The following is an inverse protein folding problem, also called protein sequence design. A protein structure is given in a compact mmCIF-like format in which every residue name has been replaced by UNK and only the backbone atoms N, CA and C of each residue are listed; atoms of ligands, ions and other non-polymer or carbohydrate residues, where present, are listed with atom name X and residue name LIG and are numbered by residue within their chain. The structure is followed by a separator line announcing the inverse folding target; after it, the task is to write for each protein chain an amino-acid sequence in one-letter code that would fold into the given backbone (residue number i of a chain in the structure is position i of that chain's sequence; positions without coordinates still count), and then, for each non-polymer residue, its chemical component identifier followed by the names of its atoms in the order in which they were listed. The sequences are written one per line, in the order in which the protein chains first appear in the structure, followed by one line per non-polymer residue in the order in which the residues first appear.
data_IF_099556315295
#
_entry.id   IF_099556315295
#
_cell.length_a   1.000
_cell.length_b   1.000
_cell.length_c   1.000
_cell.angle_alpha   90.00
_cell.angle_beta   90.00
_cell.angle_gamma   90.00
#
_symmetry.space_group_name_H-M   'P 1'
#
loop_
_entity.id
_entity.type
_entity.pdbx_description
1 polymer ?
#
# COMPACT_ATOMS: atom_id res chain seq x y z
N UNK A 1 -21.77 -8.17 2.97
CA UNK A 1 -21.71 -9.75 2.62
C UNK A 1 -20.12 -9.86 2.72
N UNK A 2 -19.72 -11.77 3.14
CA UNK A 2 -18.33 -11.84 2.91
C UNK A 2 -18.11 -12.55 1.99
N UNK A 3 -17.03 -12.40 1.59
CA UNK A 3 -16.18 -13.31 0.25
C UNK A 3 -16.36 -14.89 1.30
N UNK A 4 -16.61 -15.79 0.23
CA UNK A 4 -17.03 -16.94 0.43
C UNK A 4 -15.85 -17.74 1.02
N UNK A 5 -14.66 -17.93 0.69
CA UNK A 5 -13.47 -17.88 0.90
C UNK A 5 -12.88 -17.52 2.33
N UNK A 6 -13.37 -16.62 2.91
CA UNK A 6 -12.80 -16.20 3.98
C UNK A 6 -14.02 -16.47 5.01
N UNK A 7 -15.27 -16.54 5.05
CA UNK A 7 -16.19 -17.46 5.52
C UNK A 7 -15.98 -18.66 6.24
N UNK A 8 -15.44 -19.71 4.66
CA UNK A 8 -15.17 -20.86 4.92
C UNK A 8 -13.81 -21.59 5.67
N UNK A 9 -12.95 -20.57 5.38
CA UNK A 9 -11.64 -20.54 6.46
C UNK A 9 -11.63 -20.46 7.65
N UNK A 10 -12.79 -19.28 8.10
CA UNK A 10 -13.10 -19.12 9.61
C UNK A 10 -13.90 -20.17 10.07
N UNK A 11 -14.44 -20.57 9.17
CA UNK A 11 -15.06 -21.61 9.97
C UNK A 11 -14.95 -23.39 9.98
N UNK A 12 -13.39 -23.17 9.21
CA UNK A 12 -12.84 -24.40 9.10
C UNK A 12 -11.34 -24.28 10.71
N UNK A 13 -10.94 -22.97 10.99
CA UNK A 13 -9.89 -22.53 11.71
C UNK A 13 -10.96 -22.69 13.13
N UNK A 14 -12.22 -22.51 13.37
CA UNK A 14 -12.70 -22.57 14.65
C UNK A 14 -13.18 -23.59 15.18
N UNK A 15 -13.29 -24.57 14.01
CA UNK A 15 -13.54 -26.54 14.28
C UNK A 15 -12.54 -26.94 14.63
N UNK A 16 -11.72 -26.63 13.54
CA UNK A 16 -9.99 -27.67 14.08
C UNK A 16 -9.38 -27.25 15.52
N UNK A 17 -9.81 -25.58 16.22
CA UNK A 17 -9.09 -25.20 17.01
C UNK A 17 -9.66 -26.60 18.51
N UNK A 18 -10.69 -26.25 17.86
CA UNK A 18 -11.08 -27.58 19.18
C UNK A 18 -10.95 -29.19 19.10
N UNK A 19 -10.20 -29.60 17.98
CA UNK A 19 -10.68 -30.75 17.81
C UNK A 19 -9.12 -31.57 17.38
N UNK A 20 -8.24 -30.74 17.48
CA UNK A 20 -6.23 -31.05 17.63
C UNK A 20 -5.74 -30.28 18.07
N UNK A 21 -5.02 -30.97 18.03
CA UNK A 21 -3.82 -30.62 19.30
C UNK A 21 -2.72 -29.52 18.65
N UNK A 22 -2.87 -28.91 19.52
CA UNK A 22 -2.22 -26.93 19.46
C UNK A 22 -1.01 -27.27 18.13
N UNK A 23 0.17 -27.96 18.29
CA UNK A 23 0.78 -28.33 16.68
C UNK A 23 0.74 -28.15 15.68
N UNK A 24 -0.41 -29.38 15.62
CA UNK A 24 -1.15 -29.24 14.03
C UNK A 24 -2.07 -28.58 13.74
N UNK A 25 -3.05 -27.96 14.78
CA UNK A 25 -3.47 -27.06 14.46
C UNK A 25 -3.19 -25.71 13.70
N UNK A 26 -1.84 -25.08 14.39
CA UNK A 26 -0.52 -23.85 14.14
C UNK A 26 -0.60 -24.68 12.35
N UNK A 27 -0.54 -25.62 12.12
CA UNK A 27 0.24 -25.79 10.84
C UNK A 27 -0.73 -25.75 9.81
N UNK A 28 -2.12 -26.46 10.26
CA UNK A 28 -2.96 -26.28 9.42
C UNK A 28 -4.10 -24.81 8.99
N UNK A 29 -3.73 -24.23 10.22
CA UNK A 29 -4.44 -22.40 10.13
C UNK A 29 -3.42 -21.63 9.66
N UNK A 30 -2.12 -22.14 9.27
CA UNK A 30 -1.41 -20.67 8.43
C UNK A 30 -1.15 -21.13 7.08
N UNK A 31 -1.38 -22.62 6.46
CA UNK A 31 -1.77 -23.28 5.53
C UNK A 31 -3.19 -22.45 4.46
N UNK A 32 -4.30 -22.68 5.80
CA UNK A 32 -5.55 -22.19 5.43
C UNK A 32 -5.88 -20.57 5.18
N UNK A 33 -5.01 -19.97 5.89
CA UNK A 33 -5.15 -18.35 6.20
C UNK A 33 -3.93 -18.03 4.76
N UNK A 34 -3.00 -18.58 4.32
CA UNK A 34 -2.07 -18.42 3.64
C UNK A 34 -3.32 -18.54 2.11
N UNK A 35 -3.89 -19.69 2.04
CA UNK A 35 -4.81 -20.13 0.48
C UNK A 35 -5.90 -18.77 0.63
N UNK A 36 -6.38 -18.39 2.23
CA UNK A 36 -7.32 -17.62 2.00
C UNK A 36 -6.59 -16.58 1.56
N UNK A 37 -5.82 -15.66 2.06
CA UNK A 37 -5.18 -13.99 1.22
C UNK A 37 -4.94 -14.11 -0.48
N UNK A 38 -4.29 -15.65 -0.73
CA UNK A 38 -3.84 -15.70 -1.97
C UNK A 38 -5.81 -15.93 -2.92
N UNK A 39 -6.50 -16.22 -2.39
CA UNK A 39 -7.98 -16.12 -2.86
C UNK A 39 -8.47 -14.62 -2.75
N UNK A 40 -8.43 -14.05 -1.66
CA UNK A 40 -8.73 -12.97 -1.74
C UNK A 40 -8.05 -11.99 -2.81
N UNK A 41 -6.47 -11.84 -2.47
CA UNK A 41 -5.46 -11.52 -3.74
C UNK A 41 -6.29 -11.77 -5.31
N UNK A 42 -6.23 -12.90 -5.31
CA UNK A 42 -6.72 -12.88 -6.45
C UNK A 42 -8.23 -12.53 -7.07
N UNK A 43 -8.99 -12.61 -6.13
CA UNK A 43 -10.38 -12.18 -6.47
C UNK A 43 -10.55 -10.46 -6.10
N UNK A 44 -9.65 -9.53 -6.10
CA UNK A 44 -9.10 -8.55 -5.63
C UNK A 44 -8.61 -7.91 -7.62
N UNK A 45 -7.87 -8.63 -7.83
CA UNK A 45 -7.42 -8.39 -9.25
C UNK A 45 -8.43 -8.75 -9.78
N UNK A 46 -8.86 -9.64 -9.97
CA UNK A 46 -10.68 -10.00 -11.04
C UNK A 46 -11.98 -9.17 -10.70
N UNK A 47 -11.84 -8.21 -9.53
CA UNK A 47 -12.34 -7.27 -9.32
C UNK A 47 -12.03 -5.52 -10.10
N UNK A 48 -10.38 -5.51 -9.68
CA UNK A 48 -9.85 -4.37 -10.55
C UNK A 48 -9.74 -4.44 -11.70
N UNK A 49 -10.17 -5.71 -12.51
CA UNK A 49 -10.30 -5.92 -14.01
C UNK A 49 -11.66 -5.30 -14.47
N UNK A 50 -12.60 -5.94 -13.94
CA UNK A 50 -13.51 -5.95 -14.07
C UNK A 50 -14.99 -4.39 -14.15
N UNK A 51 -14.18 -3.71 -12.93
CA UNK A 51 -15.02 -2.50 -12.60
C UNK A 51 -14.21 -1.49 -12.11
N UNK A 52 -13.40 -1.04 -11.05
CA UNK A 52 -12.04 -0.32 -11.42
C UNK A 52 -11.01 -0.60 -10.28
N UNK A 53 -9.50 -0.73 -10.13
CA UNK A 53 -8.97 -0.81 -9.30
C UNK A 53 -8.94 -0.45 -8.08
N UNK A 54 -9.12 0.75 -7.64
CA UNK A 54 -10.08 1.22 -6.63
C UNK A 54 -11.00 0.21 -5.88
N UNK A 55 -12.22 -0.56 -6.49
CA UNK A 55 -13.04 -1.22 -5.99
C UNK A 55 -12.27 -2.62 -5.61
N UNK A 56 -11.17 -3.10 -6.87
CA UNK A 56 -10.77 -4.35 -5.79
C UNK A 56 -9.27 -3.95 -4.59
N UNK A 57 -8.99 -3.01 -4.17
CA UNK A 57 -8.02 -3.09 -3.65
C UNK A 57 -8.87 -2.57 -2.27
N UNK A 58 -10.12 -1.92 -1.77
CA UNK A 58 -10.91 -1.79 -0.76
C UNK A 58 -11.75 -3.11 -0.59
N UNK A 59 -11.27 -3.96 -1.65
CA UNK A 59 -12.40 -5.15 -1.58
C UNK A 59 -11.46 -6.09 -0.53
N UNK A 60 -10.13 -5.86 -0.96
CA UNK A 60 -9.02 -6.15 -0.67
C UNK A 60 -8.53 -6.15 0.65
N UNK A 61 -9.22 -4.70 1.13
CA UNK A 61 -8.58 -4.30 2.71
C UNK A 61 -9.83 -4.68 3.52
N UNK A 62 -10.89 -4.69 2.74
CA UNK A 62 -12.13 -4.64 3.67
C UNK A 62 -12.05 -6.00 4.13
N UNK A 63 -11.78 -7.12 3.31
CA UNK A 63 -11.87 -8.96 3.67
C UNK A 63 -10.59 -9.21 4.61
N UNK A 64 -9.28 -8.19 4.56
CA UNK A 64 -8.48 -8.81 5.13
C UNK A 64 -8.75 -8.09 6.73
N UNK A 65 -9.11 -6.89 7.00
CA UNK A 65 -9.42 -6.64 7.92
C UNK A 65 -10.94 -6.84 8.57
N UNK A 66 -11.11 -7.47 8.40
CA UNK A 66 -12.35 -9.17 8.54
C UNK A 66 -11.68 -10.30 9.05
N UNK A 67 -10.84 -10.74 8.17
CA UNK A 67 -9.63 -11.94 8.54
C UNK A 67 -8.81 -11.49 9.92
N UNK A 68 -8.25 -10.60 10.35
CA UNK A 68 -7.40 -9.78 11.00
C UNK A 68 -8.62 -9.82 12.49
N UNK A 69 -9.57 -9.50 12.37
CA UNK A 69 -10.48 -9.13 13.29
C UNK A 69 -10.67 -10.73 14.00
N UNK A 70 -11.14 -11.13 12.78
CA UNK A 70 -11.50 -12.87 13.19
C UNK A 70 -10.74 -13.86 13.59
N UNK A 71 -9.69 -13.82 13.12
CA UNK A 71 -8.53 -14.43 14.04
C UNK A 71 -8.13 -14.33 15.42
N UNK A 72 -8.25 -12.84 15.84
CA UNK A 72 -7.90 -12.59 17.11
C UNK A 72 -8.47 -13.41 17.92
N UNK A 73 -9.47 -13.94 18.45
CA UNK A 73 -10.00 -14.94 19.42
C UNK A 73 -9.15 -16.16 19.64
N UNK A 74 -8.34 -16.35 18.44
CA UNK A 74 -7.74 -17.42 18.65
C UNK A 74 -6.11 -17.41 19.11
N UNK A 75 -6.16 -16.11 20.14
CA UNK A 75 -5.24 -15.38 20.37
C UNK A 75 -3.20 -16.41 21.56
N UNK A 76 -4.18 -17.67 21.06
CA UNK A 76 -3.04 -18.83 21.47
C UNK A 76 -2.55 -19.68 20.52
N UNK A 77 -1.82 -19.59 19.99
CA UNK A 77 -0.70 -20.37 18.81
C UNK A 77 -1.10 -20.16 17.00
N UNK A 78 -0.59 -18.95 16.52
CA UNK A 78 -0.15 -18.87 15.22
C UNK A 78 1.49 -18.54 15.30
N UNK A 79 2.02 -18.37 16.13
CA UNK A 79 3.65 -19.46 16.18
C UNK A 79 4.06 -20.30 15.63
N UNK A 80 4.70 -20.71 14.73
CA UNK A 80 5.29 -22.11 14.29
C UNK A 80 6.51 -22.10 14.39
N UNK A 81 7.55 -22.44 15.08
CA UNK A 81 8.78 -23.25 14.48
C UNK A 81 9.12 -23.60 13.26
N UNK A 82 8.83 -23.16 11.91
CA UNK A 82 9.18 -23.90 10.90
C UNK A 82 10.78 -23.92 11.02
N UNK A 83 11.50 -25.27 10.87
CA UNK A 83 13.24 -25.15 10.79
C UNK A 83 13.54 -25.23 9.01
N UNK A 84 13.93 -23.86 9.03
CA UNK A 84 14.04 -24.01 7.33
C UNK A 84 15.67 -24.31 7.25
N UNK A 85 16.04 -24.51 5.80
CA UNK A 85 17.12 -24.78 6.14
C UNK A 85 18.43 -23.58 5.04
N UNK A 86 19.21 -22.82 6.38
CA UNK A 86 20.00 -21.89 5.63
C UNK A 86 21.09 -22.06 4.60
N UNK A 87 20.87 -22.17 3.28
CA UNK A 87 21.70 -22.34 2.36
C UNK A 87 22.62 -21.20 2.25
N UNK A 88 23.14 -20.42 2.99
CA UNK A 88 23.51 -19.29 2.65
C UNK A 88 25.19 -19.78 3.23
N UNK A 89 25.70 -20.58 3.68
CA UNK A 89 26.76 -21.40 4.25
C UNK A 89 27.18 -21.76 3.01
N UNK A 90 26.30 -22.54 2.35
CA UNK A 90 26.24 -23.64 1.10
C UNK A 90 27.29 -22.87 0.32
N UNK A 91 26.61 -21.98 0.18
CA UNK A 91 26.38 -20.49 -1.32
C UNK A 91 28.53 -20.36 -0.94
N UNK A 92 28.37 -20.47 0.25
CA UNK A 92 29.94 -19.34 0.51
C UNK A 92 30.80 -20.90 0.06
N UNK A 93 30.68 -21.57 0.91
CA UNK A 93 31.31 -23.20 0.93
C UNK A 93 31.36 -23.46 -0.86
N UNK A 94 30.16 -23.84 -1.29
CA UNK A 94 30.26 -23.80 -2.97
C UNK A 94 31.09 -23.08 -3.99
N UNK A 95 31.32 -21.47 -3.44
CA UNK A 95 32.42 -20.81 -4.32
C UNK A 95 33.56 -20.95 -4.04
N UNK A 96 33.84 -21.18 -2.29
CA UNK A 96 35.42 -21.90 -1.74
C UNK A 96 35.55 -22.91 -3.01
N UNK A 97 34.94 -24.15 -2.76
CA UNK A 97 35.48 -25.34 -3.90
C UNK A 97 35.64 -24.87 -5.31
N UNK A 98 34.05 -23.87 -5.86
CA UNK A 98 34.62 -23.54 -7.42
C UNK A 98 36.55 -23.08 -7.04
N UNK A 99 36.60 -22.25 -6.76
CA UNK A 99 38.06 -21.31 -6.22
C UNK A 99 38.89 -21.97 -6.32
N UNK A 100 38.40 -23.42 -5.44
CA UNK A 100 39.91 -23.73 -5.21
C UNK A 100 39.92 -25.90 -5.79
N UNK A 101 39.19 -25.67 -7.57
CA UNK A 101 39.08 -26.51 -7.92
C UNK A 101 40.36 -27.64 -8.00
N UNK A 102 41.32 -27.41 -7.95
CA UNK A 102 43.01 -27.68 -8.24
C UNK A 102 43.07 -28.60 -7.11
N UNK A 103 42.18 -28.64 -5.82
CA UNK A 103 42.82 -29.17 -4.89
C UNK A 103 41.46 -30.17 -4.18
N UNK A 104 40.60 -30.70 -4.87
CA UNK A 104 39.68 -31.48 -5.09
C UNK A 104 39.71 -32.69 -4.63
N UNK A 105 40.59 -33.79 -5.02
CA UNK A 105 41.15 -34.57 -4.80
C UNK A 105 42.23 -34.81 -4.20
N UNK A 106 43.05 -33.83 -3.35
CA UNK A 106 44.19 -33.89 -2.75
C UNK A 106 44.13 -34.80 -1.60
N UNK A 107 45.35 -35.25 -1.82
CA UNK A 107 44.86 -36.82 -0.80
C UNK A 107 45.41 -36.70 0.59
N UNK A 108 45.98 -35.21 1.11
CA UNK A 108 46.26 -34.74 2.48
C UNK A 108 44.83 -34.04 2.86
N UNK A 109 45.34 -33.85 4.24
CA UNK A 109 44.29 -32.98 5.21
C UNK A 109 43.50 -31.58 4.96
N UNK A 110 43.91 -31.30 3.83
CA UNK A 110 43.75 -29.76 3.13
C UNK A 110 42.93 -30.33 1.45
N UNK A 111 42.10 -30.86 1.81
CA UNK A 111 40.91 -31.81 0.57
C UNK A 111 39.99 -30.33 0.47
N UNK A 112 39.64 -29.52 -0.55
CA UNK A 112 38.48 -28.98 -0.62
C UNK A 112 37.07 -29.62 -1.06
N UNK A 113 36.81 -30.76 -0.83
CA UNK A 113 36.03 -31.43 -0.87
C UNK A 113 35.66 -31.48 0.21
N UNK A 114 36.61 -31.98 1.08
CA UNK A 114 36.13 -32.48 2.67
C UNK A 114 35.93 -30.93 3.41
N UNK A 115 36.56 -29.78 2.98
CA UNK A 115 36.39 -28.55 2.95
C UNK A 115 34.68 -27.95 3.74
N UNK A 116 34.37 -28.46 1.79
CA UNK A 116 33.07 -28.57 1.50
C UNK A 116 32.20 -28.99 1.68
N UNK A 117 32.54 -30.41 2.32
CA UNK A 117 31.19 -31.11 3.20
C UNK A 117 31.54 -30.61 4.52
N UNK A 118 32.19 -30.28 5.38
CA UNK A 118 32.03 -29.48 6.66
C UNK A 118 31.77 -28.92 6.87
N UNK A 119 31.49 -27.27 5.97
CA UNK A 119 31.62 -25.80 5.96
C UNK A 119 30.42 -25.68 5.33
N UNK A 120 29.95 -26.26 4.48
CA UNK A 120 28.45 -26.70 3.27
C UNK A 120 27.18 -27.20 3.92
N UNK A 121 27.50 -27.69 5.02
CA UNK A 121 26.30 -28.24 5.67
C UNK A 121 25.20 -27.24 6.10
N UNK A 122 24.07 -27.44 5.63
CA UNK A 122 22.77 -26.22 5.58
C UNK A 122 22.64 -25.94 7.17
N UNK A 123 22.61 -25.08 7.75
CA UNK A 123 22.64 -24.68 9.10
C UNK A 123 20.98 -24.53 9.31
N UNK A 124 20.49 -25.57 10.24
CA UNK A 124 18.90 -25.15 10.07
C UNK A 124 18.89 -24.08 11.17
N UNK A 125 18.03 -23.02 10.79
CA UNK A 125 17.64 -21.71 11.11
C UNK A 125 16.13 -21.89 11.45
N UNK A 126 15.72 -21.58 12.80
CA UNK A 126 14.38 -21.41 13.23
C UNK A 126 13.95 -20.34 12.75
N UNK A 127 12.76 -20.37 12.22
CA UNK A 127 11.87 -19.07 11.44
C UNK A 127 10.65 -19.23 12.26
N UNK A 128 9.99 -17.87 13.20
CA UNK A 128 9.12 -18.17 13.73
C UNK A 128 8.05 -17.73 13.04
N UNK A 129 7.30 -18.65 12.43
CA UNK A 129 6.29 -18.18 11.60
C UNK A 129 4.79 -17.95 12.15
N UNK A 130 4.62 -16.84 11.69
CA UNK A 130 3.30 -16.05 12.91
C UNK A 130 2.39 -15.98 11.37
N UNK A 131 1.24 -16.07 11.77
CA UNK A 131 0.16 -16.46 10.49
C UNK A 131 -0.68 -14.46 10.97
N UNK A 132 -0.68 -14.59 11.70
CA UNK A 132 -1.19 -13.14 12.42
C UNK A 132 -0.38 -12.19 11.38
N UNK A 133 1.07 -12.21 11.87
CA UNK A 133 2.01 -11.50 11.60
C UNK A 133 1.74 -11.03 9.75
N UNK A 134 1.83 -12.60 9.71
CA UNK A 134 1.50 -12.27 7.70
C UNK A 134 -0.01 -11.85 6.97
N UNK A 135 -1.04 -11.81 7.88
CA UNK A 135 -2.35 -11.24 7.55
C UNK A 135 -2.07 -9.73 7.56
N UNK A 136 -1.77 -9.38 8.59
CA UNK A 136 -1.32 -7.89 9.42
C UNK A 136 0.33 -7.03 7.88
N UNK A 137 1.11 -7.92 7.52
CA UNK A 137 1.49 -8.11 6.61
C UNK A 137 0.84 -7.25 5.25
N UNK A 138 0.09 -8.50 4.55
CA UNK A 138 -0.50 -7.99 3.55
C UNK A 138 -1.68 -6.93 3.97
N UNK A 139 -2.18 -6.89 4.88
CA UNK A 139 -3.00 -5.81 5.38
C UNK A 139 -2.19 -4.51 4.73
N UNK A 140 -0.90 -4.25 5.36
CA UNK A 140 -0.31 -3.31 5.83
C UNK A 140 0.31 -2.38 4.01
N UNK A 141 0.58 -3.89 3.69
CA UNK A 141 0.80 -3.65 1.94
C UNK A 141 -0.38 -3.22 1.20
N UNK A 142 -1.42 -3.78 1.08
CA UNK A 142 -2.60 -3.35 0.44
C UNK A 142 -3.42 -1.63 0.96
N UNK A 143 -3.01 -1.82 1.85
CA UNK A 143 -3.50 -0.24 2.31
C UNK A 143 -2.46 0.61 1.87
N UNK A 144 -0.81 0.65 2.22
CA UNK A 144 0.04 1.37 1.16
C UNK A 144 -0.33 1.35 -0.30
N UNK A 145 -0.40 0.46 -1.11
CA UNK A 145 -0.82 0.51 -2.49
C UNK A 145 -2.25 1.75 -2.54
N UNK A 146 -3.38 1.16 -1.79
CA UNK A 146 -4.13 1.85 -2.00
C UNK A 146 -4.16 3.60 -2.26
N UNK A 147 -3.19 3.68 -0.93
CA UNK A 147 -3.19 4.76 -0.42
C UNK A 147 -1.71 5.51 -1.34
N UNK A 148 -1.15 5.07 -2.37
CA UNK A 148 -0.59 5.65 -3.18
C UNK A 148 -0.84 5.67 -4.41
N UNK A 149 -1.81 4.68 -5.09
CA UNK A 149 -2.38 4.75 -5.97
C UNK A 149 -4.13 5.54 -5.92
N UNK A 150 -4.25 5.91 -4.54
CA UNK A 150 -5.15 7.18 -4.91
C UNK A 150 -4.48 8.54 -4.59
N UNK A 151 -3.53 8.66 -4.21
CA UNK A 151 -2.61 9.93 -4.12
C UNK A 151 -1.90 10.33 -6.09
N UNK A 152 -1.85 9.72 -6.68
CA UNK A 152 -1.80 9.58 -7.67
C UNK A 152 -2.60 10.03 -8.35
N UNK A 153 -3.90 9.22 -8.42
CA UNK A 153 -5.14 9.78 -8.73
C UNK A 153 -5.63 11.03 -8.91
N UNK A 154 -5.15 11.45 -7.41
CA UNK A 154 -6.10 12.96 -7.17
C UNK A 154 -4.59 13.94 -7.71
N UNK A 155 -3.65 14.05 -7.78
CA UNK A 155 -2.08 14.67 -7.67
C UNK A 155 -1.01 14.07 -9.02
N UNK A 156 -1.30 13.47 -9.25
CA UNK A 156 -0.33 12.51 -10.31
C UNK A 156 0.30 13.87 -11.53
N UNK A 157 -0.47 14.50 -12.13
CA UNK A 157 -0.24 15.63 -12.52
C UNK A 157 1.50 16.18 -12.09
N UNK A 158 1.09 16.76 -10.46
CA UNK A 158 2.09 17.62 -10.06
C UNK A 158 3.05 16.94 -9.45
N UNK A 159 2.89 15.30 -8.86
CA UNK A 159 3.99 14.78 -8.55
C UNK A 159 4.89 14.52 -9.74
N UNK A 160 4.81 14.02 -11.17
CA UNK A 160 5.24 14.04 -12.00
C UNK A 160 6.19 15.30 -12.22
N UNK A 161 5.78 16.57 -12.35
CA UNK A 161 6.35 18.07 -12.15
C UNK A 161 7.22 18.05 -11.39
N UNK A 162 7.17 17.64 -10.15
CA UNK A 162 7.53 17.53 -8.87
C UNK A 162 9.01 16.63 -8.84
N UNK A 163 9.03 15.29 -9.49
CA UNK A 163 10.03 14.16 -10.07
C UNK A 163 10.66 14.95 -11.19
N UNK A 164 10.47 15.83 -11.62
CA UNK A 164 11.19 16.36 -12.56
C UNK A 164 12.06 17.27 -12.14
N UNK A 165 11.14 18.57 -11.66
CA UNK A 165 11.58 19.44 -10.72
C UNK A 165 13.05 19.33 -10.02
N UNK A 166 12.54 17.98 -9.04
CA UNK A 166 13.71 17.56 -7.93
C UNK A 166 15.19 16.55 -9.15
N UNK A 167 15.29 16.66 -9.86
CA UNK A 167 15.92 15.95 -10.88
C UNK A 167 16.87 17.07 -11.20
N UNK A 168 16.24 18.36 -11.83
CA UNK A 168 16.76 19.41 -12.32
C UNK A 168 17.51 19.75 -11.10
N UNK A 169 16.98 19.93 -10.22
CA UNK A 169 17.65 20.97 -8.72
C UNK A 169 18.82 20.02 -8.50
N UNK A 170 18.46 18.64 -8.39
CA UNK A 170 19.78 17.87 -7.53
C UNK A 170 20.81 17.93 -8.68
N UNK A 171 20.81 17.47 -10.14
CA UNK A 171 21.81 18.14 -11.04
C UNK A 171 22.55 19.25 -10.82
N UNK A 172 21.56 20.38 -10.98
CA UNK A 172 22.16 21.73 -10.52
C UNK A 172 23.34 21.75 -9.98
N UNK A 173 22.76 21.41 -8.55
CA UNK A 173 23.76 21.09 -7.32
C UNK A 173 25.01 20.80 -7.98
N UNK A 174 25.27 19.50 -8.59
CA UNK A 174 26.39 18.69 -9.03
C UNK A 174 27.17 19.48 -10.19
N UNK A 175 26.66 20.34 -11.15
CA UNK A 175 26.67 20.66 -12.44
C UNK A 175 26.57 22.44 -11.63
N UNK A 176 27.88 23.27 -11.61
CA UNK A 176 27.49 24.55 -11.12
C UNK A 176 26.58 25.43 -12.21
N UNK A 177 25.69 25.13 -12.40
CA UNK A 177 25.25 26.00 -13.99
C UNK A 177 24.28 26.80 -13.07
N UNK A 178 24.42 28.25 -13.72
CA UNK A 178 23.67 29.75 -13.87
C UNK A 178 22.26 29.45 -14.46
N UNK A 179 21.80 28.21 -14.67
CA UNK A 179 19.80 28.47 -14.94
C UNK A 179 19.34 28.62 -14.12
N UNK A 180 18.19 28.88 -13.89
CA UNK A 180 17.49 28.91 -13.07
C UNK A 180 16.07 27.85 -13.37
N UNK A 181 15.50 27.39 -12.52
CA UNK A 181 14.25 26.31 -12.76
C UNK A 181 13.08 27.67 -13.56
N UNK A 182 12.95 28.89 -13.82
CA UNK A 182 11.83 29.57 -14.26
C UNK A 182 12.68 29.69 -15.65
N UNK A 183 13.80 29.41 -16.53
CA UNK A 183 14.09 29.42 -17.59
C UNK A 183 13.93 28.03 -18.22
N UNK A 184 13.25 26.86 -18.02
CA UNK A 184 13.21 25.26 -18.44
C UNK A 184 11.61 25.62 -18.93
N UNK A 185 11.32 24.96 -20.26
CA UNK A 185 10.08 24.87 -20.97
C UNK A 185 8.85 24.65 -20.48
N UNK A 186 9.72 23.31 -19.33
CA UNK A 186 8.69 22.44 -18.97
C UNK A 186 8.22 23.06 -17.55
N UNK A 187 9.12 24.25 -17.50
CA UNK A 187 8.89 24.73 -16.04
C UNK A 187 8.30 26.04 -15.78
N UNK A 188 7.96 26.71 -16.77
CA UNK A 188 7.10 28.22 -16.88
C UNK A 188 5.64 28.56 -16.55
N UNK A 189 5.61 29.05 -15.62
CA UNK A 189 4.36 29.31 -14.72
C UNK A 189 3.30 29.62 -15.84
N UNK A 190 2.83 29.47 -16.85
CA UNK A 190 1.63 28.98 -17.42
C UNK A 190 1.57 27.70 -17.45
N UNK A 191 2.76 26.72 -17.57
CA UNK A 191 2.21 25.17 -17.77
C UNK A 191 2.35 24.72 -16.49
N UNK A 192 3.22 25.50 -15.38
CA UNK A 192 2.32 25.34 -14.09
C UNK A 192 1.22 25.48 -13.46
N UNK A 193 0.65 26.44 -13.54
CA UNK A 193 -0.42 26.97 -13.72
C UNK A 193 -1.25 26.01 -14.39
N UNK A 194 -1.30 25.59 -15.24
CA UNK A 194 -2.36 24.58 -16.02
C UNK A 194 -2.40 23.17 -15.17
N UNK A 195 -0.93 22.86 -14.74
CA UNK A 195 -0.35 21.74 -14.03
C UNK A 195 -1.05 21.39 -12.30
N UNK A 196 -1.18 22.85 -11.67
CA UNK A 196 -1.96 23.06 -10.84
C UNK A 196 -3.63 23.34 -11.05
N UNK A 197 -4.04 23.91 -11.81
CA UNK A 197 -5.65 23.76 -11.96
C UNK A 197 -6.26 22.13 -12.80
N UNK A 198 -5.44 21.69 -13.29
CA UNK A 198 -5.81 20.37 -13.65
C UNK A 198 -5.68 19.37 -12.43
N UNK A 199 -4.87 19.69 -11.07
CA UNK A 199 -4.88 18.82 -10.19
C UNK A 199 -5.83 18.74 -9.54
N UNK A 200 -6.33 20.55 -9.18
CA UNK A 200 -7.37 20.74 -8.32
C UNK A 200 -8.59 20.19 -9.13
N UNK A 201 -8.73 20.47 -10.37
CA UNK A 201 -10.07 19.32 -11.06
C UNK A 201 -10.42 18.07 -10.93
N UNK A 202 -8.59 17.38 -10.66
CA UNK A 202 -8.60 16.47 -10.61
C UNK A 202 -9.28 16.33 -8.88
N UNK A 203 -8.84 16.42 -8.23
CA UNK A 203 -9.43 16.49 -6.38
C UNK A 203 -10.41 16.92 -6.47
N UNK A 204 -11.22 17.95 -7.46
CA UNK A 204 -12.49 17.77 -7.33
C UNK A 204 -13.38 16.51 -8.14
N UNK A 205 -13.00 16.11 -8.92
CA UNK A 205 -13.60 15.23 -9.52
C UNK A 205 -13.63 13.50 -9.18
N UNK A 206 -12.49 13.63 -8.25
CA UNK A 206 -12.27 12.43 -8.36
C UNK A 206 -12.42 11.80 -6.74
N UNK A 207 -12.53 12.99 -5.91
CA UNK A 207 -12.75 12.59 -4.74
C UNK A 207 -13.71 12.19 -3.94
N UNK A 208 -14.32 12.79 -4.83
CA UNK A 208 -15.92 12.25 -4.23
C UNK A 208 -16.21 10.96 -3.85
N UNK A 209 -15.89 10.13 -5.62
CA UNK A 209 -15.82 8.87 -6.01
C UNK A 209 -14.83 7.90 -4.83
N UNK A 210 -14.05 8.18 -4.74
CA UNK A 210 -12.97 7.34 -3.68
C UNK A 210 -14.14 7.44 -2.66
N UNK A 211 -14.47 8.51 -1.53
CA UNK A 211 -15.09 8.51 -0.63
C UNK A 211 -16.51 7.51 -0.28
N UNK A 212 -17.54 7.73 -2.06
CA UNK A 212 -18.50 6.90 -1.97
C UNK A 212 -18.00 5.47 -2.04
N UNK A 213 -16.91 5.17 -2.30
CA UNK A 213 -16.26 3.68 -2.01
C UNK A 213 -16.03 3.39 -1.19
N UNK A 214 -15.05 4.30 -0.36
CA UNK A 214 -14.48 4.02 0.78
C UNK A 214 -15.69 3.66 2.09
N UNK A 215 -17.16 4.50 1.66
CA UNK A 215 -18.33 4.21 2.08
C UNK A 215 -18.95 2.44 2.02
N UNK A 216 -18.90 2.46 0.94
CA UNK A 216 -19.42 1.07 0.57
C UNK A 216 -18.91 -0.04 0.87
N UNK A 217 -17.60 -0.25 1.26
CA UNK A 217 -16.68 -1.31 1.41
C UNK A 217 -16.39 -1.00 2.67
N UNK A 218 -15.79 -0.31 3.56
CA UNK A 218 -15.15 0.11 4.96
C UNK A 218 -16.46 0.13 6.35
N UNK A 219 -17.40 0.53 5.81
CA UNK A 219 -18.87 0.84 6.29
C UNK A 219 -18.41 1.44 8.02
N UNK A 220 -17.34 1.58 8.09
CA UNK A 220 -16.28 2.59 9.50
C UNK A 220 -16.15 3.47 9.08
N UNK A 221 -16.53 4.79 9.64
CA UNK A 221 -16.07 5.88 9.62
C UNK A 221 -14.62 6.32 10.08
N UNK A 222 -14.78 5.72 11.26
CA UNK A 222 -13.04 5.50 11.66
C UNK A 222 -11.77 5.28 11.13
N UNK A 223 -12.11 4.17 10.29
CA UNK A 223 -11.41 3.23 9.32
C UNK A 223 -11.15 4.19 8.01
N UNK A 224 -12.20 4.69 7.61
CA UNK A 224 -12.17 5.80 6.20
C UNK A 224 -11.33 6.69 6.85
N UNK A 225 -11.64 7.52 7.83
CA UNK A 225 -10.78 8.24 8.73
C UNK A 225 -9.32 8.48 8.50
N UNK A 226 -8.83 6.69 8.79
CA UNK A 226 -7.66 6.30 9.21
C UNK A 226 -6.65 6.02 7.90
N UNK A 227 -7.64 5.85 7.06
CA UNK A 227 -7.23 5.21 5.58
C UNK A 227 -7.03 6.67 4.93
N UNK A 228 -7.53 7.79 4.57
CA UNK A 228 -7.58 8.76 4.12
C UNK A 228 -6.76 9.77 4.46
N UNK A 229 -6.73 9.71 5.73
CA UNK A 229 -5.45 11.11 6.67
C UNK A 229 -4.39 10.86 5.69
N UNK A 230 -3.47 9.66 5.70
CA UNK A 230 -2.22 10.16 5.04
C UNK A 230 -2.58 10.26 3.30
N UNK A 231 -3.58 9.88 2.90
CA UNK A 231 -3.38 10.54 1.46
C UNK A 231 -4.11 12.03 1.19
N UNK A 232 -4.53 12.50 2.37
CA UNK A 232 -4.74 14.04 2.79
C UNK A 232 -3.36 14.19 2.82
N UNK A 233 -2.83 13.93 3.77
CA UNK A 233 -1.15 14.72 4.01
C UNK A 233 -0.41 14.76 2.55
N UNK A 234 -0.14 13.73 1.80
CA UNK A 234 0.65 13.46 0.99
C UNK A 234 0.48 14.56 -0.23
N UNK A 235 -1.51 14.45 -0.77
CA UNK A 235 -1.65 15.75 -1.34
C UNK A 235 -1.19 17.00 -0.56
N UNK A 236 -1.40 17.00 0.47
CA UNK A 236 -0.89 18.53 0.50
C UNK A 236 0.46 19.01 0.65
N UNK A 237 1.28 17.80 1.01
CA UNK A 237 2.46 18.15 0.45
C UNK A 237 3.25 18.37 -0.16
N UNK A 238 2.70 17.28 -1.56
CA UNK A 238 3.13 17.87 -2.82
C UNK A 238 2.76 19.37 -3.23
N UNK A 239 1.43 19.74 -2.60
CA UNK A 239 1.65 21.23 -3.06
C UNK A 239 2.71 22.11 -1.77
N UNK A 240 2.88 21.79 -1.01
CA UNK A 240 3.84 22.56 -0.06
C UNK A 240 5.15 22.10 -1.18
N UNK A 241 5.74 20.86 -1.10
CA UNK A 241 7.13 20.64 -2.22
C UNK A 241 7.10 21.48 -3.70
N UNK A 242 5.97 21.67 -4.13
CA UNK A 242 5.33 23.11 -5.29
C UNK A 242 5.88 24.30 -4.51
N UNK A 243 5.48 25.01 -3.64
CA UNK A 243 5.44 26.16 -3.16
C UNK A 243 7.35 26.40 -2.67
N UNK A 244 7.83 25.19 -2.28
CA UNK A 244 9.73 25.16 -2.18
C UNK A 244 10.24 25.01 -2.87
N UNK A 245 9.70 24.22 -4.02
CA UNK A 245 10.84 24.07 -5.77
C UNK A 245 10.13 25.64 -6.47
N UNK A 246 9.51 26.32 -6.31
CA UNK A 246 8.49 27.88 -7.08
C UNK A 246 9.72 28.98 -5.85
N UNK A 247 9.83 28.94 -4.91
CA UNK A 247 10.55 30.03 -3.70
C UNK A 247 12.17 29.44 -4.42
N UNK A 248 12.84 28.64 -4.31
CA UNK A 248 13.90 28.49 -4.60
C UNK A 248 14.43 28.48 -6.45
N UNK A 249 13.35 28.73 -7.40
CA UNK A 249 13.66 28.36 -9.19
C UNK A 249 13.61 29.79 -9.55
N UNK A 250 13.86 31.19 -8.65
CA UNK A 250 13.96 32.02 -9.09
C UNK A 250 13.01 32.48 -10.27
N UNK A 251 11.85 32.48 -10.06
CA UNK A 251 10.18 33.30 -9.98
C UNK A 251 10.08 34.36 -9.82
N UNK A 252 9.59 34.95 -10.75
CA UNK A 252 9.51 36.91 -10.08
C UNK A 252 7.89 36.41 -9.82
N UNK A 253 7.25 37.55 -8.93
CA UNK A 253 5.86 37.74 -8.24
C UNK A 253 5.20 37.47 -9.33
N UNK A 254 4.83 37.91 -10.69
CA UNK A 254 4.01 37.87 -11.67
C UNK A 254 3.98 36.07 -11.74
N UNK A 255 5.14 35.88 -12.40
CA UNK A 255 5.06 34.35 -12.53
C UNK A 255 4.36 33.43 -11.16
N UNK A 256 4.64 34.04 -9.94
CA UNK A 256 3.87 33.13 -9.02
C UNK A 256 2.35 33.52 -8.88
N UNK A 257 1.90 34.68 -9.22
CA UNK A 257 0.39 34.56 -9.67
C UNK A 257 0.10 34.36 -10.58
N UNK A 258 1.03 33.97 -11.83
CA UNK A 258 0.32 32.83 -13.23
C UNK A 258 -0.07 32.02 -12.80
N UNK A 259 1.18 31.34 -11.93
CA UNK A 259 0.65 30.06 -11.35
C UNK A 259 -0.12 29.52 -10.50
N UNK A 260 -0.78 30.40 -9.99
CA UNK A 260 -2.25 30.37 -9.17
C UNK A 260 -1.93 29.44 -8.02
N UNK A 261 -1.37 29.30 -7.23
CA UNK A 261 -0.67 28.25 -6.38
C UNK A 261 -1.59 28.35 -5.16
N UNK A 262 -2.14 27.19 -4.96
CA UNK A 262 -3.40 27.70 -3.51
C UNK A 262 -2.62 27.38 -2.41
N UNK A 263 -2.60 28.26 -1.52
CA UNK A 263 -2.00 27.84 0.07
C UNK A 263 -2.25 25.94 0.61
N UNK A 264 -1.79 25.40 1.11
CA UNK A 264 -1.88 24.41 2.01
C UNK A 264 -3.02 24.23 2.74
N UNK A 265 -3.05 25.57 3.27
CA UNK A 265 -4.88 25.73 4.10
C UNK A 265 -6.00 25.55 3.27
N UNK A 266 -6.08 25.94 1.98
CA UNK A 266 -6.64 26.25 0.78
C UNK A 266 -6.87 24.46 0.39
N UNK A 267 -5.56 24.12 0.28
CA UNK A 267 -5.56 22.89 -0.47
C UNK A 267 -6.62 21.74 0.80
N UNK A 268 -6.16 21.53 2.23
CA UNK A 268 -6.36 21.41 3.23
C UNK A 268 -8.66 21.41 3.44
N UNK A 269 -8.78 22.51 3.18
CA UNK A 269 -10.03 23.49 2.66
C UNK A 269 -10.94 22.31 1.73
N UNK A 270 -9.78 22.41 0.59
CA UNK A 270 -10.74 21.54 -0.72
C UNK A 270 -10.95 19.96 -0.46
N UNK A 271 -9.83 19.56 -0.27
CA UNK A 271 -9.92 17.92 0.18
C UNK A 271 -10.99 17.57 1.40
N UNK A 272 -11.22 18.78 2.26
CA UNK A 272 -12.44 18.61 3.55
C UNK A 272 -13.67 18.42 3.36
N UNK A 273 -14.07 19.92 2.14
CA UNK A 273 -15.05 20.32 1.88
C UNK A 273 -16.19 19.59 0.73
N UNK A 274 -14.84 18.96 -0.19
CA UNK A 274 -15.48 17.24 -0.85
C UNK A 274 -16.00 16.23 0.10
N UNK A 275 -15.45 15.96 1.12
CA UNK A 275 -15.63 15.14 2.03
C UNK A 275 -16.77 15.50 3.03
N UNK A 276 -17.44 17.19 2.77
CA UNK A 276 -18.64 16.81 3.00
C UNK A 276 -19.98 17.04 2.57
N UNK A 277 -19.54 16.82 1.29
CA UNK A 277 -20.81 16.49 0.02
C UNK A 277 -21.27 15.04 0.08
N UNK A 278 -20.39 14.23 0.67
CA UNK A 278 -20.90 12.89 0.84
C UNK A 278 -22.17 12.85 1.91
N UNK A 279 -22.16 13.69 3.10
CA UNK A 279 -22.99 13.48 3.89
C UNK A 279 -24.44 14.26 3.58
N UNK A 280 -24.32 15.04 2.66
CA UNK A 280 -26.17 15.19 1.92
C UNK A 280 -26.73 14.45 1.23
N UNK A 281 -26.54 13.80 0.94
CA UNK A 281 -26.94 12.97 -0.33
C UNK A 281 -27.22 11.67 0.42
N UNK A 282 -27.24 11.50 1.55
CA UNK A 282 -27.84 10.24 2.79
C UNK A 282 -29.11 10.78 3.54
N UNK A 283 -29.42 11.71 3.53
CA UNK A 283 -29.80 12.72 4.60
C UNK A 283 -31.38 12.80 3.99
N UNK A 284 -31.53 12.96 2.43
CA UNK A 284 -32.22 13.20 1.57
C UNK A 284 -33.62 12.39 0.79
N UNK A 285 -33.23 10.78 1.22
CA UNK A 285 -33.77 9.73 0.81
C UNK A 285 -34.66 9.01 1.83
N UNK A 286 -34.72 9.59 3.20
CA UNK A 286 -35.72 8.71 4.21
C UNK A 286 -36.72 9.10 4.59
N UNK A 287 -37.05 10.30 4.29
CA UNK A 287 -38.19 11.35 4.97
C UNK A 287 -39.66 11.20 4.75
N UNK A 288 -40.24 10.12 3.12
CA UNK A 288 -41.18 10.68 2.54
C UNK A 288 -41.82 9.39 2.25
N UNK A 289 -41.63 7.75 3.08
CA UNK A 289 -42.73 6.94 3.11
C UNK A 289 -43.18 6.48 4.57
N UNK A 290 -43.67 7.45 5.67
CA UNK A 290 -44.75 6.91 6.05
C UNK A 290 -46.06 8.30 6.45
N UNK A 291 -46.85 7.95 5.77
CA UNK A 291 -48.25 8.34 6.23
C UNK A 291 -49.52 8.06 4.92
N UNK A 292 -50.18 7.07 4.82
CA UNK A 292 -51.13 7.04 3.92
C UNK A 292 -51.76 5.49 3.90
N UNK A 293 -52.73 4.85 4.17
CA UNK A 293 -53.62 4.94 5.00
C UNK A 293 -54.44 3.74 5.80
N UNK A 294 -54.61 3.86 6.95
CA UNK A 294 -55.73 3.23 7.78
C UNK A 294 -56.78 3.18 6.85
N UNK A 295 -58.09 1.80 6.88
CA UNK A 295 -59.17 1.42 6.63
C UNK A 295 -59.17 0.34 5.62
N UNK A 296 -59.78 -0.60 6.17
CA UNK A 296 -60.59 -2.07 5.76
C UNK A 296 -60.55 -2.90 6.23
#
# INVERSE_FOLDING_TARGET
MWYPTVRRTLVCLSRLYRCVDRPIFQGLSQEALTMCIQSVASAAQAISNKKSPTDGELFQIKHLLILREQIAPFQVDFTIKEMSLDFSKVKTAAFGLLHKRKRLFSLGTNNALLEFLLEGTPTVREQLVDSRKEVDKQLKASCEAFIQHTTKTLAGPLLTFLDRGQVFVSMQTEVAGNVTLAQQPFAHADVIGKIVQETQRLIKNQLPIIQRSMQLYLANRETEFILFRPIKNNVVASFVQLQQLLAGGGYTSDDLLLAGCPSPEQVTVLLSSASLLGTNQVSNTTTTVVEEELHT
#
